data_IF_375870011686
#
_entry.id   IF_375870011686
#
_cell.length_a   1.000
_cell.length_b   1.000
_cell.length_c   1.000
_cell.angle_alpha   90.00
_cell.angle_beta   90.00
_cell.angle_gamma   90.00
#
_symmetry.space_group_name_H-M   'P 1'
#
loop_
_entity.id
_entity.type
_entity.pdbx_description
1 polymer ?
#
# COMPACT_ATOMS: atom_id res chain seq x y z
N UNK A 1 17.67 4.86 -10.91
CA UNK A 1 16.79 5.03 -9.46
C UNK A 1 15.43 3.86 -8.82
N UNK A 2 16.06 3.41 -7.98
CA UNK A 2 15.34 2.49 -7.67
C UNK A 2 13.59 2.68 -7.36
N UNK A 3 12.64 2.41 -7.44
CA UNK A 3 11.14 2.73 -7.23
C UNK A 3 10.57 1.71 -6.50
N UNK A 4 9.67 1.95 -5.57
CA UNK A 4 9.01 1.47 -4.50
C UNK A 4 7.61 0.65 -5.70
N UNK A 5 7.24 -0.19 -5.80
CA UNK A 5 6.20 -0.46 -6.36
C UNK A 5 4.91 -1.26 -5.56
N UNK A 6 3.50 -1.22 -5.66
CA UNK A 6 2.90 -1.80 -4.67
C UNK A 6 1.79 -2.43 -5.85
N UNK A 7 1.88 -3.34 -5.36
CA UNK A 7 0.99 -4.40 -6.23
C UNK A 7 -0.46 -4.70 -4.89
N UNK A 8 -1.73 -5.38 -6.09
CA UNK A 8 -2.58 -5.98 -5.33
C UNK A 8 -3.09 -6.96 -6.02
N UNK A 9 -4.01 -7.77 -5.95
CA UNK A 9 -5.28 -8.33 -6.67
C UNK A 9 -6.27 -8.76 -6.17
N UNK A 10 -7.40 -8.65 -6.14
CA UNK A 10 -8.68 -9.77 -5.67
C UNK A 10 -7.84 -10.86 -6.35
N UNK A 11 -8.43 -12.52 -5.73
CA UNK A 11 -8.32 -13.72 -6.24
C UNK A 11 -9.86 -14.43 -6.60
N UNK A 12 -10.87 -13.46 -6.59
CA UNK A 12 -12.05 -13.87 -7.28
C UNK A 12 -12.34 -12.90 -8.06
N UNK A 13 -13.32 -12.77 -9.06
CA UNK A 13 -13.55 -12.48 -10.47
C UNK A 13 -14.46 -11.14 -10.00
N UNK A 14 -14.54 -10.43 -8.85
CA UNK A 14 -14.79 -9.15 -8.98
C UNK A 14 -13.88 -7.99 -8.95
N UNK A 15 -13.58 -7.62 -10.09
CA UNK A 15 -12.11 -6.35 -10.27
C UNK A 15 -13.10 -5.13 -9.37
N UNK A 16 -12.16 -4.91 -8.24
CA UNK A 16 -12.25 -3.76 -7.51
C UNK A 16 -11.40 -2.77 -8.40
N UNK A 17 -12.12 -1.55 -8.37
CA UNK A 17 -11.93 -0.46 -8.86
C UNK A 17 -11.06 0.30 -7.80
N UNK A 18 -9.56 -0.02 -8.36
CA UNK A 18 -8.24 0.61 -7.18
C UNK A 18 -8.60 2.09 -7.66
N UNK A 19 -8.70 2.83 -8.73
CA UNK A 19 -9.03 4.47 -8.73
C UNK A 19 -10.10 4.53 -8.25
N UNK A 20 -11.17 4.35 -8.31
CA UNK A 20 -12.81 4.43 -7.57
C UNK A 20 -11.99 4.32 -5.71
N UNK A 21 -10.94 3.88 -5.20
CA UNK A 21 -10.67 3.72 -4.23
C UNK A 21 -9.82 5.02 -4.21
N UNK A 22 -8.68 5.45 -4.78
CA UNK A 22 -8.00 6.64 -4.56
C UNK A 22 -9.05 7.80 -4.77
N UNK A 23 -10.12 8.40 -5.50
CA UNK A 23 -10.90 8.89 -5.30
C UNK A 23 -11.83 9.19 -4.10
N UNK A 24 -11.70 8.14 -2.96
CA UNK A 24 -11.87 8.07 -1.68
C UNK A 24 -10.97 9.02 -1.10
N UNK A 25 -9.95 9.41 -1.38
CA UNK A 25 -8.55 9.90 -0.52
C UNK A 25 -7.64 11.10 -1.09
N UNK A 26 -8.50 11.26 -2.58
CA UNK A 26 -7.93 12.28 -3.31
C UNK A 26 -8.08 14.05 -3.16
N UNK A 27 -8.77 14.10 -2.05
CA UNK A 27 -9.33 15.40 -1.55
C UNK A 27 -8.75 15.50 -0.17
N UNK A 28 -8.39 14.75 0.49
CA UNK A 28 -7.94 14.57 1.87
C UNK A 28 -6.47 15.24 1.86
N UNK A 29 -5.63 15.94 2.89
CA UNK A 29 -4.62 16.88 3.19
C UNK A 29 -4.10 15.55 3.89
N UNK A 30 -2.27 15.92 3.54
CA UNK A 30 -1.25 15.08 4.71
C UNK A 30 -1.40 14.40 5.77
N UNK A 31 -2.42 15.11 7.17
CA UNK A 31 -2.92 15.10 7.77
C UNK A 31 -3.68 14.19 8.01
N UNK A 32 -4.83 14.80 7.24
CA UNK A 32 -6.13 13.27 7.35
C UNK A 32 -5.75 11.88 6.86
N UNK A 33 -4.79 12.16 5.49
CA UNK A 33 -4.61 10.90 5.40
C UNK A 33 -4.00 10.38 6.40
N UNK A 34 -3.13 10.89 7.05
CA UNK A 34 -2.49 10.47 8.02
C UNK A 34 -2.88 9.54 9.10
N UNK A 35 -4.22 9.88 9.91
CA UNK A 35 -5.03 10.20 10.61
C UNK A 35 -5.72 8.72 10.14
N UNK A 36 -6.15 8.95 9.19
CA UNK A 36 -6.95 8.36 8.33
C UNK A 36 -5.70 6.29 8.26
N UNK A 37 -5.25 6.96 8.15
CA UNK A 37 -4.15 5.46 7.58
C UNK A 37 -4.40 4.75 9.63
N UNK A 38 -3.82 5.87 10.30
CA UNK A 38 -3.54 5.22 11.67
C UNK A 38 -5.10 4.55 12.56
N UNK A 39 -6.12 4.95 11.94
CA UNK A 39 -7.38 4.53 12.32
C UNK A 39 -7.98 3.42 11.44
N UNK A 40 -7.18 3.14 10.05
CA UNK A 40 -7.65 1.90 9.26
C UNK A 40 -6.47 0.68 9.94
N UNK A 41 -5.17 0.86 10.67
CA UNK A 41 -4.72 0.14 11.36
C UNK A 41 -5.74 -0.85 12.12
N UNK A 42 -6.46 -0.26 12.99
CA UNK A 42 -7.06 -1.30 14.01
C UNK A 42 -8.50 -1.29 13.86
N UNK A 43 -9.05 -1.14 12.78
CA UNK A 43 -10.73 -1.40 12.22
C UNK A 43 -9.97 -2.72 11.40
N UNK A 44 -10.58 -4.24 11.73
CA UNK A 44 -10.75 -5.31 11.59
C UNK A 44 -12.04 -5.24 10.48
N UNK A 45 -12.04 -6.29 9.56
CA UNK A 45 -13.29 -6.39 8.28
C UNK A 45 -13.92 -7.78 8.92
N UNK A 46 -15.02 -8.05 8.80
CA UNK A 46 -15.94 -9.17 9.26
C UNK A 46 -15.55 -10.14 8.08
N UNK A 47 -15.43 -9.60 7.08
CA UNK A 47 -15.78 -10.52 5.78
C UNK A 47 -13.84 -10.43 5.03
N UNK A 48 -13.70 -11.70 5.41
CA UNK A 48 -12.00 -12.26 4.34
C UNK A 48 -12.49 -12.26 3.06
N UNK A 49 -11.98 -11.69 2.16
CA UNK A 49 -12.00 -11.62 0.77
C UNK A 49 -10.78 -12.19 0.34
N UNK A 50 -10.27 -13.45 -0.73
CA UNK A 50 -9.23 -13.93 -0.51
C UNK A 50 -8.30 -13.06 -1.55
N UNK A 51 -7.35 -12.25 -1.50
CA UNK A 51 -6.70 -11.18 -2.40
C UNK A 51 -5.08 -11.60 -1.76
N UNK A 52 -4.36 -10.71 -2.55
CA UNK A 52 -2.55 -10.56 -2.61
C UNK A 52 -2.22 -9.06 -2.71
N UNK A 53 -0.85 -9.34 -2.03
CA UNK A 53 -0.31 -8.04 -2.52
C UNK A 53 1.26 -8.51 -2.39
N UNK A 54 1.72 -7.43 -3.43
CA UNK A 54 3.37 -7.60 -3.14
C UNK A 54 4.04 -6.57 -2.95
N UNK A 55 5.08 -5.96 -2.60
CA UNK A 55 5.87 -5.21 -2.52
C UNK A 55 7.16 -5.38 -3.14
N UNK A 56 7.50 -4.46 -4.07
CA UNK A 56 8.80 -4.89 -4.86
C UNK A 56 9.48 -3.36 -4.82
N UNK A 57 10.80 -3.45 -4.52
CA UNK A 57 12.09 -2.79 -5.52
C UNK A 57 12.17 -2.49 -6.56
N UNK A 58 12.39 -2.06 -7.97
CA UNK A 58 12.98 -2.03 -9.16
C UNK A 58 13.61 -1.05 -9.67
N UNK A 59 14.64 -1.25 -10.09
CA UNK A 59 15.49 0.01 -11.19
C UNK A 59 14.69 0.17 -12.57
N UNK A 60 13.85 -0.89 -13.09
CA UNK A 60 13.03 -1.24 -14.19
C UNK A 60 11.85 -1.10 -14.10
N UNK A 61 11.08 -0.48 -13.70
CA UNK A 61 9.70 -0.30 -12.99
C UNK A 61 8.65 -0.56 -13.97
N UNK A 62 9.11 -0.12 -15.47
CA UNK A 62 8.28 -0.50 -16.77
C UNK A 62 8.27 -1.83 -16.73
N UNK A 63 9.71 -2.80 -16.59
CA UNK A 63 9.83 -4.11 -16.88
C UNK A 63 9.14 -4.93 -16.01
N UNK A 64 9.08 -4.55 -14.69
CA UNK A 64 8.10 -4.98 -13.41
C UNK A 64 6.74 -5.40 -13.34
N UNK A 65 6.11 -4.12 -13.91
CA UNK A 65 4.62 -3.62 -13.89
C UNK A 65 4.03 -4.63 -15.06
N UNK A 66 4.85 -4.87 -16.06
CA UNK A 66 4.91 -5.44 -17.42
C UNK A 66 4.46 -6.82 -17.05
N UNK A 67 5.36 -7.48 -15.91
CA UNK A 67 5.56 -8.76 -15.08
C UNK A 67 4.41 -9.15 -15.06
N UNK A 68 3.88 -8.37 -13.68
CA UNK A 68 2.98 -8.48 -12.90
C UNK A 68 1.40 -8.39 -13.22
N UNK A 69 1.12 -7.32 -14.24
CA UNK A 69 -0.23 -6.71 -14.81
C UNK A 69 -0.46 -7.66 -16.22
N UNK A 70 0.55 -8.47 -16.52
CA UNK A 70 0.54 -9.49 -17.65
C UNK A 70 -0.80 -10.40 -17.57
N UNK A 71 -1.73 -11.16 -17.99
CA UNK A 71 -2.09 -11.96 -18.62
C UNK A 71 -1.55 -12.84 -18.95
N UNK A 72 -0.85 -13.80 -17.70
CA UNK A 72 0.27 -14.91 -18.47
C UNK A 72 0.14 -16.57 -18.08
N UNK A 73 -0.52 -16.19 -16.98
CA UNK A 73 -1.17 -17.83 -16.07
C UNK A 73 -2.76 -17.85 -15.78
N UNK A 74 -3.66 -18.53 -15.23
CA UNK A 74 -4.79 -18.67 -15.27
C UNK A 74 -5.36 -18.33 -14.70
N UNK A 75 -4.80 -16.91 -13.37
CA UNK A 75 -5.37 -16.08 -12.46
C UNK A 75 -5.06 -14.61 -12.65
N UNK A 76 -5.83 -13.75 -12.10
CA UNK A 76 -6.51 -12.45 -12.51
C UNK A 76 -4.93 -11.32 -12.34
N UNK A 77 -4.72 -10.97 -12.78
CA UNK A 77 -3.64 -10.33 -12.72
C UNK A 77 -3.45 -8.97 -11.71
N UNK A 78 -2.20 -8.83 -11.82
CA UNK A 78 -2.52 -7.49 -9.98
C UNK A 78 -2.50 -6.32 -10.92
N UNK A 79 -3.11 -5.60 -10.09
CA UNK A 79 -3.04 -4.31 -10.82
C UNK A 79 -2.01 -3.03 -9.76
N UNK A 80 -1.84 -2.19 -9.80
CA UNK A 80 -0.70 -1.13 -9.24
C UNK A 80 -1.49 -0.54 -8.70
N UNK A 81 -1.31 -0.07 -7.35
CA UNK A 81 -1.92 0.66 -6.17
C UNK A 81 -0.58 2.09 -6.41
N UNK A 82 0.60 1.56 -6.64
CA UNK A 82 1.88 3.15 -6.13
C UNK A 82 2.74 2.58 -6.90
N UNK A 83 3.36 3.23 -7.41
CA UNK A 83 4.81 3.33 -8.37
C UNK A 83 5.64 4.98 -7.39
N UNK A 84 6.44 4.32 -7.57
CA UNK A 84 7.41 5.97 -6.99
C UNK A 84 8.29 5.66 -6.02
N UNK A 85 9.22 6.93 -5.88
CA UNK A 85 9.74 6.97 -4.52
C UNK A 85 9.75 7.53 -3.63
N UNK A 86 8.27 8.02 -3.39
CA UNK A 86 7.69 8.94 -2.22
C UNK A 86 8.21 10.42 -1.93
N UNK A 87 9.07 10.71 -3.18
CA UNK A 87 8.65 12.41 -3.07
C UNK A 87 7.64 13.04 -3.45
N UNK A 88 6.50 12.39 -3.58
CA UNK A 88 4.97 13.15 -3.80
C UNK A 88 4.63 12.26 -2.75
N UNK A 89 4.81 13.08 -1.50
CA UNK A 89 4.37 12.49 -0.42
C UNK A 89 2.64 12.08 -0.03
N UNK A 90 2.03 12.80 -0.79
CA UNK A 90 0.61 12.48 -1.03
C UNK A 90 -0.18 11.27 -1.38
N UNK A 91 0.49 11.37 -3.11
CA UNK A 91 0.23 10.42 -3.54
C UNK A 91 0.50 8.86 -2.84
N UNK A 92 1.80 8.61 -2.14
CA UNK A 92 2.03 7.75 -1.80
C UNK A 92 0.72 7.52 -0.36
N UNK A 93 0.56 8.55 0.62
CA UNK A 93 -0.02 8.25 1.57
C UNK A 93 -1.64 7.31 1.06
N UNK A 94 -2.12 8.38 0.11
CA UNK A 94 -3.15 7.92 -0.87
C UNK A 94 -3.23 6.55 -0.61
N UNK A 95 -2.20 6.27 -1.63
CA UNK A 95 -2.17 4.41 -2.02
C UNK A 95 -2.17 3.65 -0.65
N UNK A 96 -1.12 4.16 0.58
CA UNK A 96 -1.44 3.48 1.59
C UNK A 96 -2.87 3.66 2.28
N UNK A 97 -3.31 4.57 2.13
CA UNK A 97 -4.94 4.38 3.03
C UNK A 97 -5.49 3.53 2.08
N UNK A 98 -5.52 3.24 0.78
CA UNK A 98 -6.49 2.14 -0.29
C UNK A 98 -5.71 0.89 0.06
N UNK A 99 -4.37 0.75 0.22
CA UNK A 99 -3.84 -0.51 0.77
C UNK A 99 -4.66 -1.15 1.81
N UNK A 100 -4.86 -0.23 3.20
CA UNK A 100 -5.35 -0.68 4.49
C UNK A 100 -6.67 -0.81 4.41
N UNK A 101 -7.47 -0.04 3.01
CA UNK A 101 -8.98 -0.18 3.33
C UNK A 101 -8.74 -1.75 2.98
N UNK A 102 -8.03 -2.42 2.08
CA UNK A 102 -8.51 -3.64 1.28
C UNK A 102 -7.82 -4.73 1.79
N UNK A 103 -7.13 -4.43 3.17
CA UNK A 103 -6.24 -5.66 3.91
C UNK A 103 -7.54 -5.86 5.25
N UNK A 104 -7.80 -7.11 5.46
CA UNK A 104 -8.91 -7.13 6.13
C UNK A 104 -8.41 -7.32 7.97
N UNK A 105 -6.99 -7.78 8.43
CA UNK A 105 -7.04 -7.87 9.86
C UNK A 105 -5.94 -6.70 9.87
N UNK A 106 -6.02 -6.35 11.15
CA UNK A 106 -5.01 -4.94 12.24
C UNK A 106 -3.68 -6.07 11.48
N UNK A 107 -3.28 -7.49 11.83
CA UNK A 107 -2.45 -8.32 12.04
C UNK A 107 -1.91 -8.25 10.60
N UNK A 108 -2.42 -8.40 9.63
CA UNK A 108 -1.97 -7.90 8.18
C UNK A 108 -1.33 -6.77 7.82
N UNK A 109 -2.22 -5.51 8.25
CA UNK A 109 -2.14 -4.05 8.13
C UNK A 109 -0.93 -3.61 8.31
N UNK A 110 -0.38 -3.95 10.27
CA UNK A 110 0.52 -4.03 10.78
C UNK A 110 1.88 -4.92 9.91
N UNK A 111 1.91 -5.98 9.42
CA UNK A 111 2.86 -6.69 9.10
C UNK A 111 3.52 -5.71 7.31
N UNK A 112 2.22 -5.40 7.02
CA UNK A 112 2.45 -4.49 5.78
C UNK A 112 3.25 -3.63 5.86
N UNK A 113 2.50 -2.48 6.86
CA UNK A 113 3.38 -1.37 7.26
C UNK A 113 4.52 -1.31 7.55
N UNK A 114 5.17 -2.35 8.07
CA UNK A 114 6.75 -3.03 9.09
C UNK A 114 7.34 -3.17 7.26
N UNK A 115 6.91 -3.90 6.37
CA UNK A 115 7.47 -4.28 5.26
C UNK A 115 7.35 -3.21 4.14
N UNK A 116 6.49 -2.39 3.96
CA UNK A 116 6.50 -1.39 3.35
C UNK A 116 7.55 -0.10 3.82
N UNK A 117 7.25 -0.10 5.10
CA UNK A 117 8.63 0.93 5.73
C UNK A 117 9.96 0.58 5.62
N UNK A 118 10.42 -1.04 5.54
CA UNK A 118 11.86 -1.48 5.08
C UNK A 118 11.65 -1.10 3.70
N UNK A 119 10.96 -1.14 2.75
CA UNK A 119 11.17 -1.27 1.31
C UNK A 119 11.36 0.03 1.28
N UNK A 120 10.90 1.42 1.79
CA UNK A 120 10.75 2.21 1.44
C UNK A 120 11.88 2.85 2.28
N UNK A 121 12.79 2.25 3.11
CA UNK A 121 13.78 3.21 3.54
C UNK A 121 14.80 2.95 2.79
N UNK A 122 14.77 1.68 1.93
CA UNK A 122 15.94 1.55 0.49
C UNK A 122 16.23 2.24 -0.45
N UNK A 123 13.96 2.66 -0.85
CA UNK A 123 14.43 3.79 -2.27
C UNK A 123 14.42 5.12 -1.49
N UNK A 124 14.00 5.47 -0.56
CA UNK A 124 14.12 6.72 0.10
C UNK A 124 14.18 7.20 1.30
N UNK A 125 15.25 6.89 1.83
CA UNK A 125 15.05 7.20 3.40
C UNK A 125 14.66 8.35 4.21
N UNK A 126 14.39 9.45 3.68
CA UNK A 126 13.81 10.53 4.13
C UNK A 126 12.18 10.35 4.10
N UNK A 127 11.91 9.78 3.09
CA UNK A 127 10.29 9.51 2.74
C UNK A 127 9.86 8.61 4.67
N UNK A 128 11.05 7.49 3.89
CA UNK A 128 10.42 6.53 5.09
C UNK A 128 11.01 6.90 6.65
N UNK A 129 11.88 7.90 7.30
CA UNK A 129 12.03 8.34 8.26
C UNK A 129 10.13 9.37 8.60
N UNK A 130 9.80 10.07 7.48
CA UNK A 130 8.87 11.18 7.66
C UNK A 130 7.31 9.90 7.91
N UNK A 131 7.45 8.63 7.33
CA UNK A 131 6.48 7.65 7.17
C UNK A 131 6.40 6.70 8.73
N UNK A 132 7.69 6.75 9.31
CA UNK A 132 7.90 6.25 10.55
C UNK A 132 7.37 7.09 12.05
N UNK A 133 7.69 8.54 11.27
CA UNK A 133 7.00 9.33 12.66
C UNK A 133 5.78 9.94 12.36
N UNK A 134 5.30 9.51 11.20
CA UNK A 134 3.64 9.98 10.50
C UNK A 134 2.83 8.82 11.10
N UNK A 135 3.03 7.36 11.44
CA UNK A 135 2.75 6.24 11.31
C UNK A 135 2.75 5.14 12.06
N UNK A 136 4.39 4.72 12.38
CA UNK A 136 5.01 3.81 12.84
C UNK A 136 5.05 4.03 14.16
N UNK A 137 5.32 5.24 15.04
CA UNK A 137 5.20 5.55 15.87
C UNK A 137 4.10 5.34 16.98
N UNK A 138 2.84 5.21 16.33
CA UNK A 138 1.65 4.85 16.93
C UNK A 138 1.55 3.28 17.33
N UNK A 139 2.02 2.96 15.75
CA UNK A 139 1.72 1.16 15.70
C UNK A 139 2.78 0.38 16.84
N UNK A 140 4.01 0.95 16.44
CA UNK A 140 4.76 0.33 17.44
C UNK A 140 4.73 0.18 18.85
N UNK A 141 3.60 1.40 19.59
CA UNK A 141 3.84 1.07 21.07
C UNK A 141 2.27 0.20 20.74
N UNK A 142 1.43 0.37 19.49
CA UNK A 142 0.23 -0.76 20.32
C UNK A 142 0.16 -1.86 20.08
N UNK A 143 1.44 -2.05 19.47
CA UNK A 143 2.06 -4.18 19.41
C UNK A 143 2.76 -4.15 20.70
N UNK A 144 2.09 -3.52 21.73
CA UNK A 144 2.64 -3.83 23.70
C UNK A 144 1.58 -4.41 24.52
#
# INVERSE_FOLDING_TARGET
MSHLIIFWRHLHDDVLDVEGYKELFCNKSLEELTQSAKELCTVDRLEHNPQEYRTIISETPAGCIKFYTRERSAGLPFQVLYKGTANDYLDFLISLNVMLCLLTTSREKYSFIISLYSNLKYVNEKAAARFAADIGNEIYFSMK
#
